data_IF_145588903822
#
_entry.id   IF_145588903822
#
_cell.length_a   1.000
_cell.length_b   1.000
_cell.length_c   1.000
_cell.angle_alpha   90.00
_cell.angle_beta   90.00
_cell.angle_gamma   90.00
#
_symmetry.space_group_name_H-M   'P 1'
#
loop_
_entity.id
_entity.type
_entity.pdbx_description
1 polymer ?
#
# COMPACT_ATOMS: atom_id res chain seq x y z
N UNK A 1 -3.67 -14.29 16.44
CA UNK A 1 -2.27 -14.10 16.14
C UNK A 1 -1.87 -13.21 17.01
N UNK A 2 -2.09 -11.76 17.36
CA UNK A 2 -1.51 -11.41 18.71
C UNK A 2 -2.77 -10.58 19.78
N UNK A 3 -3.59 -11.00 19.35
CA UNK A 3 -4.98 -10.43 20.45
C UNK A 3 -4.53 -8.84 20.82
N UNK A 4 -3.65 -8.08 20.43
CA UNK A 4 -3.98 -6.97 20.56
C UNK A 4 -5.16 -6.43 21.23
N UNK A 5 -5.03 -5.39 22.34
CA UNK A 5 -6.41 -4.60 22.28
C UNK A 5 -5.73 -3.15 22.93
N UNK A 6 -6.55 -2.67 23.84
CA UNK A 6 -5.69 -1.03 24.19
C UNK A 6 -5.39 -1.03 25.55
N UNK A 7 -5.59 -2.45 26.48
CA UNK A 7 -4.86 -2.82 27.48
C UNK A 7 -3.90 -3.63 27.72
N UNK A 8 -3.33 -4.35 26.08
CA UNK A 8 -2.60 -5.27 25.64
C UNK A 8 -1.23 -4.50 25.92
N UNK A 9 0.00 -5.18 26.48
CA UNK A 9 1.12 -4.30 26.31
C UNK A 9 1.91 -4.67 25.35
N UNK A 10 3.05 -5.47 24.88
CA UNK A 10 3.41 -5.63 23.97
C UNK A 10 2.64 -6.00 22.50
N UNK A 11 1.81 -6.22 22.58
CA UNK A 11 0.73 -6.83 21.68
C UNK A 11 0.51 -5.37 21.06
N UNK A 12 0.19 -4.25 21.78
CA UNK A 12 -0.47 -3.04 21.24
C UNK A 12 0.74 -2.20 20.58
N UNK A 13 2.07 -2.27 21.59
CA UNK A 13 3.05 -1.83 20.85
C UNK A 13 3.82 -2.41 19.54
N UNK A 14 3.56 -3.36 19.86
CA UNK A 14 3.90 -4.13 18.39
C UNK A 14 2.57 -3.41 17.23
N UNK A 15 1.32 -3.71 17.28
CA UNK A 15 0.69 -3.06 16.09
C UNK A 15 0.64 -1.83 16.11
N UNK A 16 1.15 -0.70 16.73
CA UNK A 16 1.53 0.50 16.76
C UNK A 16 2.77 0.81 15.76
N UNK A 17 3.60 0.06 16.73
CA UNK A 17 5.19 0.22 15.41
C UNK A 17 4.33 -0.33 13.73
N UNK A 18 4.01 -1.30 13.50
CA UNK A 18 3.31 -1.64 12.29
C UNK A 18 2.97 -0.24 11.94
N UNK A 19 1.47 0.37 12.65
CA UNK A 19 1.22 1.38 11.95
C UNK A 19 2.05 3.09 11.75
N UNK A 20 2.84 2.65 12.60
CA UNK A 20 3.33 3.72 12.69
C UNK A 20 4.56 3.72 11.27
N UNK A 21 4.99 2.65 10.73
CA UNK A 21 5.99 2.39 9.62
C UNK A 21 5.21 2.44 8.78
N UNK A 22 3.82 1.55 8.71
CA UNK A 22 2.84 1.80 7.27
C UNK A 22 2.71 3.59 7.10
N UNK A 23 2.58 4.51 8.04
CA UNK A 23 2.33 5.82 8.06
C UNK A 23 3.68 6.37 7.21
N UNK A 24 5.20 5.99 8.05
CA UNK A 24 6.24 6.48 7.53
C UNK A 24 6.38 5.97 6.04
N UNK A 25 6.42 4.98 5.34
CA UNK A 25 6.40 3.95 4.01
C UNK A 25 5.36 5.01 3.17
N UNK A 26 4.45 5.48 3.76
CA UNK A 26 3.08 6.15 2.44
C UNK A 26 3.60 7.92 2.67
N UNK A 27 4.30 8.28 3.44
CA UNK A 27 4.76 9.37 3.53
C UNK A 27 6.42 9.57 2.33
N UNK A 28 6.77 8.59 2.30
CA UNK A 28 8.11 8.34 1.73
C UNK A 28 7.39 8.35 -0.03
N UNK A 29 6.01 8.49 -0.58
CA UNK A 29 5.51 8.79 -2.01
C UNK A 29 4.79 9.81 -1.89
N UNK A 30 5.17 10.34 -3.34
CA UNK A 30 4.22 11.47 -4.24
C UNK A 30 2.93 11.80 -4.29
N UNK A 31 2.41 12.76 -4.37
CA UNK A 31 1.03 12.32 -4.83
C UNK A 31 -0.16 12.50 -3.70
N UNK A 32 -1.02 13.48 -3.92
CA UNK A 32 -2.34 13.73 -2.80
C UNK A 32 -3.36 12.70 -3.23
N UNK A 33 -3.90 12.19 -2.23
CA UNK A 33 -5.69 11.51 -2.21
C UNK A 33 -5.60 10.58 -2.96
N UNK A 34 -4.80 9.53 -2.91
CA UNK A 34 -4.53 8.58 -3.47
C UNK A 34 -4.94 6.87 -2.15
N UNK A 35 -6.30 6.67 -2.17
CA UNK A 35 -5.71 5.70 -1.01
C UNK A 35 -5.67 4.28 -1.69
N UNK A 36 -5.55 3.83 -2.67
CA UNK A 36 -4.89 2.36 -3.97
C UNK A 36 -3.59 2.43 -3.47
N UNK A 37 -3.11 3.79 -3.49
CA UNK A 37 -1.13 3.70 -3.29
C UNK A 37 -1.20 3.43 -1.83
N UNK A 38 -2.02 4.43 -1.12
CA UNK A 38 -1.71 4.27 0.54
C UNK A 38 -1.83 2.38 0.63
N UNK A 39 -3.01 2.26 0.68
CA UNK A 39 -3.24 0.44 0.82
C UNK A 39 -2.14 -0.54 0.35
N UNK A 40 -1.42 -0.27 -1.25
CA UNK A 40 -0.30 -0.80 -0.99
C UNK A 40 0.72 -1.05 -0.49
N UNK A 41 1.17 0.70 -0.15
CA UNK A 41 2.43 0.36 0.51
C UNK A 41 2.08 0.30 2.06
N UNK A 42 1.01 0.27 2.40
CA UNK A 42 0.89 -0.54 4.08
C UNK A 42 0.85 -1.82 4.02
N UNK A 43 0.02 -2.42 2.94
CA UNK A 43 0.58 -3.90 2.54
C UNK A 43 2.37 -4.62 3.03
N UNK A 44 2.71 -3.80 1.87
CA UNK A 44 3.91 -4.10 1.21
C UNK A 44 4.50 -4.16 2.75
N UNK A 45 4.28 -2.64 3.26
CA UNK A 45 4.97 -2.40 4.59
C UNK A 45 4.29 -3.46 6.13
N UNK A 46 3.15 -4.00 5.87
CA UNK A 46 2.89 -5.64 6.67
C UNK A 46 2.97 -6.52 6.36
N UNK A 47 3.34 -6.96 5.60
CA UNK A 47 4.09 -8.51 4.72
C UNK A 47 5.90 -8.46 5.50
N UNK A 48 6.37 -7.31 5.08
CA UNK A 48 7.90 -7.35 5.54
C UNK A 48 7.99 -7.62 7.34
N UNK A 49 7.03 -6.33 7.88
CA UNK A 49 6.67 -6.54 9.63
C UNK A 49 6.60 -7.46 10.41
N UNK A 50 5.33 -8.76 9.39
CA UNK A 50 4.91 -9.51 9.71
C UNK A 50 5.89 -10.96 10.06
N UNK A 51 6.94 -10.41 8.50
CA UNK A 51 7.79 -11.50 8.30
C UNK A 51 8.72 -11.56 9.71
N UNK A 52 9.50 -10.36 9.93
CA UNK A 52 10.25 -9.55 10.87
C UNK A 52 9.85 -10.15 12.38
N UNK A 53 8.42 -10.03 13.00
CA UNK A 53 8.14 -10.07 14.06
C UNK A 53 7.24 -11.70 14.69
N UNK A 54 6.57 -11.52 13.40
CA UNK A 54 5.66 -13.14 13.72
C UNK A 54 6.62 -14.39 12.90
N UNK A 55 7.59 -14.25 12.46
CA UNK A 55 8.24 -15.30 11.14
C UNK A 55 7.34 -16.13 10.47
N UNK A 56 5.84 -15.29 10.00
CA UNK A 56 5.26 -15.61 8.94
C UNK A 56 5.45 -14.96 7.84
N UNK A 57 5.47 -16.03 6.63
CA UNK A 57 5.71 -15.63 5.10
C UNK A 57 4.34 -15.94 4.46
N UNK A 58 4.10 -14.71 3.92
CA UNK A 58 3.25 -13.76 3.64
C UNK A 58 3.22 -14.14 1.94
N UNK A 59 1.92 -14.03 0.74
CA UNK A 59 1.96 -14.04 -0.63
C UNK A 59 2.34 -12.70 -0.75
N UNK A 60 3.24 -12.45 -1.46
CA UNK A 60 3.83 -11.26 -1.60
C UNK A 60 3.81 -10.31 -3.37
N UNK A 61 2.81 -10.05 -4.29
CA UNK A 61 3.05 -9.51 -5.55
C UNK A 61 4.36 -8.44 -5.74
N UNK A 62 5.35 -8.26 -6.02
CA UNK A 62 6.20 -7.20 -6.45
C UNK A 62 5.40 -6.32 -6.64
N UNK A 63 6.30 -5.10 -6.31
CA UNK A 63 5.58 -3.60 -6.98
C UNK A 63 5.80 -3.83 -8.32
N UNK A 64 6.74 -3.64 -8.99
CA UNK A 64 6.82 -4.18 -10.65
C UNK A 64 6.03 -4.83 -11.27
N UNK A 65 5.34 -6.15 -10.29
CA UNK A 65 3.93 -6.34 -11.21
C UNK A 65 2.85 -6.14 -10.82
N UNK A 66 2.33 -5.08 -9.54
CA UNK A 66 1.06 -4.69 -9.45
C UNK A 66 0.97 -3.98 -10.19
N UNK A 67 0.25 -3.33 -10.89
CA UNK A 67 -0.21 -2.72 -12.11
C UNK A 67 -1.91 -1.87 -11.39
N UNK A 68 -1.85 -0.41 -11.61
CA UNK A 68 -3.34 0.31 -11.20
C UNK A 68 -4.10 0.29 -12.21
N UNK A 69 -5.13 -0.49 -11.85
CA UNK A 69 -6.28 -0.27 -13.12
C UNK A 69 -7.34 1.30 -12.82
N UNK A 70 -7.00 1.74 -11.65
CA UNK A 70 -7.55 2.79 -10.77
C UNK A 70 -7.50 3.86 -11.41
N UNK A 71 -6.56 4.22 -11.35
CA UNK A 71 -5.81 5.59 -12.09
C UNK A 71 -6.61 6.58 -12.66
N UNK A 72 -7.36 6.16 -14.12
CA UNK A 72 -8.39 6.97 -14.84
C UNK A 72 -9.36 7.47 -13.53
N UNK A 73 -9.79 7.37 -12.45
CA UNK A 73 -11.14 7.44 -11.91
C UNK A 73 -10.38 8.15 -10.62
N UNK A 74 -9.31 8.58 -10.33
CA UNK A 74 -8.56 9.86 -9.37
C UNK A 74 -8.30 11.18 -9.96
N UNK A 75 -8.68 11.67 -10.28
CA UNK A 75 -8.71 13.18 -10.34
C UNK A 75 -7.37 13.98 -10.01
N UNK A 76 -7.05 13.13 -8.71
CA UNK A 76 -5.77 13.72 -8.26
C UNK A 76 -4.36 12.70 -8.76
N UNK A 77 -4.41 11.21 -8.86
CA UNK A 77 -3.13 10.57 -9.60
C UNK A 77 -2.73 11.05 -10.04
N UNK A 78 -1.40 10.95 -9.32
CA UNK A 78 0.30 11.46 -9.66
C UNK A 78 0.71 10.87 -10.92
N UNK A 79 0.11 9.88 -11.65
CA UNK A 79 0.09 8.99 -13.27
C UNK A 79 1.74 8.63 -12.69
N UNK A 80 2.63 9.32 -13.67
CA UNK A 80 3.94 8.55 -14.08
C UNK A 80 4.60 8.97 -12.16
N UNK A 81 4.37 9.43 -11.55
CA UNK A 81 4.63 9.89 -10.44
C UNK A 81 4.85 9.05 -9.25
N UNK A 82 3.65 7.65 -9.89
CA UNK A 82 2.86 6.53 -8.87
C UNK A 82 4.08 5.03 -9.30
N UNK A 83 4.51 4.54 -8.56
CA UNK A 83 5.37 3.36 -9.05
C UNK A 83 3.43 1.91 -9.39
N UNK A 84 2.70 2.19 -9.03
CA UNK A 84 2.17 1.17 -9.41
C UNK A 84 1.33 1.91 -10.64
N UNK A 85 1.46 3.00 -11.32
CA UNK A 85 0.86 3.26 -12.43
C UNK A 85 0.90 2.44 -13.91
N UNK A 86 0.25 2.14 -14.84
CA UNK A 86 -0.25 0.98 -15.31
C UNK A 86 0.37 1.95 -16.66
N UNK A 87 0.59 3.29 -16.91
CA UNK A 87 1.06 4.07 -18.17
C UNK A 87 -0.54 4.49 -18.77
N UNK A 88 -0.69 4.79 -19.90
CA UNK A 88 -2.06 4.50 -20.53
C UNK A 88 -1.87 3.68 -21.57
N UNK A 89 -3.01 2.85 -21.51
CA UNK A 89 -2.88 1.99 -22.87
C UNK A 89 -4.04 3.12 -23.66
N UNK A 90 -3.50 3.45 -24.93
CA UNK A 90 -4.78 4.38 -25.26
C UNK A 90 -5.00 3.69 -26.06
N UNK A 91 -6.34 3.55 -25.04
CA UNK A 91 -7.80 2.77 -26.25
C UNK A 91 -8.18 4.03 -26.36
N UNK A 92 -8.05 4.09 -27.79
CA UNK A 92 -8.88 4.95 -28.43
C UNK A 92 -10.84 4.10 -28.05
N UNK A 93 -11.25 5.29 -27.25
CA UNK A 93 -12.77 5.10 -27.16
C UNK A 93 -13.28 5.29 -28.86
N UNK A 94 -13.94 4.76 -29.54
CA UNK A 94 -14.76 4.95 -30.75
C UNK A 94 -15.52 5.05 -30.20
N UNK A 95 -15.95 6.17 -30.12
CA UNK A 95 -17.24 6.66 -29.67
C UNK A 95 -18.63 5.90 -30.94
N UNK A 96 -19.56 5.35 -29.99
CA UNK A 96 -21.14 5.51 -30.69
C UNK A 96 -22.10 6.76 -30.23
#
# INVERSE_FOLDING_TARGET
ILKATPLSDTERIIANIMTSRALAAIAGHRGSRCCKRSTWVALETAIQYIREVLKVEMEYIPASELKCTHSHRNKHCSQMDCRFYQGEEVVLQKGE
#
